data_IF_431254839202
#
_entry.id   IF_431254839202
#
_cell.length_a   1.000
_cell.length_b   1.000
_cell.length_c   1.000
_cell.angle_alpha   90.00
_cell.angle_beta   90.00
_cell.angle_gamma   90.00
#
_symmetry.space_group_name_H-M   'P 1'
#
loop_
_entity.id
_entity.type
_entity.pdbx_description
1 polymer ?
#
# COMPACT_ATOMS: atom_id res chain seq x y z
N UNK A 1 41.53 2.61 -26.57
CA UNK A 1 40.62 3.03 -25.93
C UNK A 1 40.57 5.11 -26.58
N UNK A 2 39.95 5.60 -26.85
CA UNK A 2 39.74 7.29 -26.63
C UNK A 2 39.84 7.43 -25.75
N UNK A 3 41.15 8.26 -25.44
CA UNK A 3 41.45 9.21 -24.50
C UNK A 3 40.17 10.15 -23.28
N UNK A 4 39.02 9.92 -23.79
CA UNK A 4 37.97 10.61 -23.24
C UNK A 4 37.14 10.05 -23.26
N UNK A 5 37.02 8.86 -22.67
CA UNK A 5 36.07 7.48 -22.56
C UNK A 5 35.47 7.96 -20.95
N UNK A 6 34.10 7.83 -21.00
CA UNK A 6 33.12 7.90 -19.45
C UNK A 6 32.75 6.52 -19.34
N UNK A 7 33.12 5.73 -18.18
CA UNK A 7 32.74 4.58 -17.58
C UNK A 7 31.75 4.98 -16.96
N UNK A 8 30.47 4.26 -17.49
CA UNK A 8 29.17 4.10 -16.46
C UNK A 8 29.39 2.64 -15.40
N UNK A 9 29.10 2.96 -14.56
CA UNK A 9 28.79 1.02 -13.50
C UNK A 9 27.75 1.30 -12.55
N UNK A 10 26.87 0.54 -13.25
CA UNK A 10 25.39 0.67 -12.10
C UNK A 10 25.20 -0.99 -11.93
N UNK A 11 24.83 -0.85 -10.51
CA UNK A 11 24.47 -2.47 -9.92
C UNK A 11 23.44 -2.19 -9.30
N UNK A 12 22.39 -3.53 -9.18
CA UNK A 12 21.59 -3.64 -8.49
C UNK A 12 21.14 -3.12 -6.99
N UNK A 13 20.67 -1.54 -6.56
CA UNK A 13 20.99 -1.18 -5.50
C UNK A 13 22.21 -0.51 -4.75
N UNK A 14 21.94 0.39 -5.87
CA UNK A 14 23.59 1.18 -5.78
C UNK A 14 23.43 2.19 -6.57
N UNK A 15 24.09 3.70 -6.35
CA UNK A 15 23.63 4.72 -7.39
C UNK A 15 24.50 4.46 -8.28
N UNK A 16 24.57 4.88 -9.64
CA UNK A 16 25.20 4.80 -10.43
C UNK A 16 25.96 5.64 -10.88
N UNK A 17 27.67 5.27 -10.70
CA UNK A 17 29.02 6.13 -10.59
C UNK A 17 29.45 6.08 -12.32
N UNK A 18 29.61 7.59 -12.51
CA UNK A 18 30.21 7.89 -13.77
C UNK A 18 32.11 7.95 -13.94
N UNK A 19 32.87 7.72 -14.37
CA UNK A 19 34.09 7.85 -13.67
C UNK A 19 34.91 7.91 -15.03
N UNK A 20 35.22 9.09 -15.76
CA UNK A 20 36.34 9.61 -16.74
C UNK A 20 38.14 8.65 -16.85
N UNK A 21 37.87 7.89 -17.55
CA UNK A 21 38.97 6.82 -17.95
C UNK A 21 40.02 7.20 -17.73
N UNK A 22 40.56 8.70 -18.68
CA UNK A 22 41.57 9.47 -18.78
C UNK A 22 43.14 8.67 -18.65
N UNK A 23 42.87 7.45 -19.53
CA UNK A 23 43.67 6.78 -19.59
C UNK A 23 44.80 6.05 -18.91
N UNK A 24 44.04 5.83 -18.03
CA UNK A 24 44.14 5.13 -16.43
C UNK A 24 44.20 4.11 -16.57
N UNK A 25 44.98 2.53 -16.53
CA UNK A 25 44.95 1.38 -16.90
C UNK A 25 44.23 0.17 -15.77
N UNK A 26 44.11 0.74 -14.36
CA UNK A 26 42.83 0.67 -13.59
C UNK A 26 42.30 1.24 -12.85
N UNK A 27 41.00 1.36 -12.36
CA UNK A 27 39.95 2.64 -12.09
C UNK A 27 39.39 1.53 -11.01
N UNK A 28 39.35 2.28 -9.78
CA UNK A 28 38.53 1.80 -8.53
C UNK A 28 37.16 2.72 -8.58
N UNK A 29 36.20 2.01 -8.58
CA UNK A 29 35.12 2.96 -8.52
C UNK A 29 34.04 2.27 -7.16
N UNK A 30 34.07 3.15 -6.50
CA UNK A 30 33.05 2.91 -5.48
C UNK A 30 31.69 3.45 -5.09
N UNK A 31 31.05 1.89 -5.31
CA UNK A 31 29.72 2.58 -5.29
C UNK A 31 29.24 2.53 -3.84
N UNK A 32 28.26 3.67 -4.16
CA UNK A 32 27.32 4.21 -3.08
C UNK A 32 25.69 3.28 -2.60
N UNK A 33 25.51 2.65 -1.78
CA UNK A 33 24.05 2.18 -1.82
C UNK A 33 22.94 2.93 -2.39
N UNK A 34 22.06 3.16 -2.67
CA UNK A 34 21.03 3.69 -3.30
C UNK A 34 19.72 3.41 -2.11
N UNK A 35 20.45 3.97 -0.69
CA UNK A 35 19.84 3.85 -0.12
C UNK A 35 17.90 4.70 0.36
N UNK A 36 17.81 4.91 -0.99
CA UNK A 36 16.73 5.55 -1.53
C UNK A 36 15.92 3.97 -1.60
N UNK A 37 15.59 3.57 0.05
CA UNK A 37 14.60 2.92 0.40
C UNK A 37 13.25 3.74 0.09
N UNK A 38 12.22 3.51 -0.99
CA UNK A 38 10.97 4.11 -0.84
C UNK A 38 10.77 3.93 0.18
N UNK A 39 10.61 5.01 1.27
CA UNK A 39 10.00 4.99 2.88
C UNK A 39 7.99 4.84 2.01
N UNK A 40 7.69 4.11 2.32
CA UNK A 40 5.91 3.93 2.49
C UNK A 40 5.64 4.48 3.11
N UNK A 41 5.23 5.39 3.01
CA UNK A 41 4.13 6.31 4.18
C UNK A 41 3.04 5.36 4.55
N UNK A 42 2.28 5.79 5.68
CA UNK A 42 1.05 4.43 5.60
C UNK A 42 0.18 6.38 6.28
N UNK A 43 -1.02 6.10 5.83
CA UNK A 43 -1.81 7.00 6.53
C UNK A 43 -2.53 6.45 8.00
N UNK A 44 -2.29 6.97 8.86
CA UNK A 44 -3.21 6.40 10.14
C UNK A 44 -3.68 7.49 10.48
N UNK A 45 -5.08 7.80 10.99
CA UNK A 45 -5.92 8.64 11.95
C UNK A 45 -5.67 10.20 11.35
N UNK A 46 -4.89 10.90 12.52
CA UNK A 46 -4.80 12.44 11.95
C UNK A 46 -3.15 12.60 11.60
N UNK A 47 -2.67 11.73 11.04
CA UNK A 47 -0.93 12.11 10.70
C UNK A 47 -0.67 10.88 9.83
N UNK A 48 0.54 10.93 9.26
CA UNK A 48 1.44 10.09 8.00
C UNK A 48 2.55 9.65 9.19
N UNK A 49 2.58 7.29 9.04
CA UNK A 49 3.64 7.65 10.18
C UNK A 49 4.91 6.45 9.13
N UNK A 50 5.81 6.41 8.91
CA UNK A 50 6.73 5.84 8.24
C UNK A 50 5.96 4.14 8.79
N UNK A 51 5.93 3.47 7.46
CA UNK A 51 5.74 1.64 7.42
C UNK A 51 6.34 1.22 8.61
N UNK A 52 7.57 1.27 8.59
CA UNK A 52 8.66 0.61 9.55
C UNK A 52 8.45 0.99 11.03
N UNK A 53 7.90 2.11 10.98
CA UNK A 53 7.70 3.12 12.81
C UNK A 53 6.41 2.34 13.13
N UNK A 54 5.36 1.49 12.58
CA UNK A 54 4.25 0.93 13.03
C UNK A 54 4.47 -0.47 13.25
N UNK A 55 4.16 -0.84 14.78
CA UNK A 55 4.51 -1.72 15.38
C UNK A 55 3.06 -2.72 15.36
N UNK A 56 2.49 -2.52 14.42
CA UNK A 56 0.94 -2.90 14.04
C UNK A 56 0.93 -3.64 12.94
N UNK A 57 0.28 -4.86 12.57
CA UNK A 57 0.28 -5.23 11.05
C UNK A 57 -0.89 -4.68 10.34
N UNK A 58 -0.10 -3.56 9.61
CA UNK A 58 -0.75 -3.02 8.55
C UNK A 58 -0.47 -3.60 7.29
N UNK A 59 -1.52 -3.48 6.40
CA UNK A 59 -1.49 -3.78 4.74
C UNK A 59 -1.85 -2.64 4.13
N UNK A 60 -0.54 -2.27 2.88
CA UNK A 60 -1.04 -0.98 2.18
C UNK A 60 -0.76 -1.80 0.68
N UNK A 61 -1.61 -0.64 -0.27
CA UNK A 61 -1.90 -0.56 -1.40
C UNK A 61 -2.17 0.52 -2.24
N UNK A 62 -0.97 0.65 -2.94
CA UNK A 62 -1.39 1.85 -4.24
C UNK A 62 -2.54 2.07 -4.83
N UNK A 63 -2.92 3.39 -5.15
CA UNK A 63 -4.14 3.67 -6.09
C UNK A 63 -3.88 3.20 -7.21
N UNK A 64 -2.30 2.93 -7.69
CA UNK A 64 -2.36 2.59 -9.06
C UNK A 64 -2.24 0.74 -9.29
N UNK A 65 -2.07 0.19 -7.99
CA UNK A 65 -2.33 -0.93 -8.37
C UNK A 65 -3.78 -1.57 -8.38
N UNK A 66 -4.59 -0.81 -7.51
CA UNK A 66 -5.94 -1.15 -7.22
C UNK A 66 -6.95 -0.65 -9.19
N UNK A 67 -6.33 0.90 -9.20
CA UNK A 67 -6.75 1.15 -11.00
C UNK A 67 -6.27 0.14 -11.89
N UNK A 68 -5.38 -0.42 -11.93
CA UNK A 68 -4.78 -1.28 -12.92
C UNK A 68 -5.88 -2.29 -12.87
N UNK A 69 -6.56 -2.99 -11.87
CA UNK A 69 -8.08 -4.02 -11.89
C UNK A 69 -9.12 -3.84 -12.89
N UNK A 70 -9.30 -2.59 -13.05
CA UNK A 70 -10.41 -2.25 -13.93
C UNK A 70 -11.41 -2.66 -13.33
N UNK A 71 -11.85 -2.79 -12.15
CA UNK A 71 -13.19 -3.95 -11.58
C UNK A 71 -14.27 -2.30 -11.40
N UNK A 72 -15.94 -2.93 -11.36
CA UNK A 72 -17.01 -1.83 -11.13
C UNK A 72 -16.30 -1.64 -9.80
N UNK A 73 -16.47 -2.24 -9.06
CA UNK A 73 -16.47 -2.00 -6.99
C UNK A 73 -14.67 -1.65 -6.69
N UNK A 74 -14.67 -0.55 -5.82
CA UNK A 74 -13.57 -0.63 -4.86
C UNK A 74 -13.08 -2.20 -3.77
N UNK A 75 -14.21 -2.46 -3.84
CA UNK A 75 -14.09 -3.93 -2.84
C UNK A 75 -13.48 -4.64 -3.72
N UNK A 76 -14.47 -4.93 -4.52
CA UNK A 76 -13.90 -6.17 -5.60
C UNK A 76 -12.15 -5.64 -6.20
N UNK A 77 -11.93 -4.63 -6.20
CA UNK A 77 -10.55 -4.32 -6.34
C UNK A 77 -9.43 -4.85 -5.36
N UNK A 78 -10.00 -4.55 -4.15
CA UNK A 78 -9.15 -5.40 -2.82
C UNK A 78 -9.08 -6.71 -2.73
N UNK A 79 -9.89 -7.51 -3.96
CA UNK A 79 -9.66 -9.18 -3.14
C UNK A 79 -8.41 -9.67 -3.66
N UNK A 80 -7.66 -10.37 -2.74
CA UNK A 80 -6.67 -10.87 -2.93
C UNK A 80 -5.29 -9.93 -3.44
N UNK A 81 -5.42 -8.40 -2.97
CA UNK A 81 -4.12 -7.38 -2.72
C UNK A 81 -3.50 -7.56 -2.05
N UNK A 82 -4.51 -7.42 -0.65
CA UNK A 82 -3.88 -7.48 0.81
C UNK A 82 -3.96 -8.49 1.48
N UNK A 83 -2.84 -9.27 1.95
CA UNK A 83 -2.82 -10.58 2.93
C UNK A 83 -4.08 -10.48 4.11
N UNK A 84 -5.21 -11.36 4.48
CA UNK A 84 -5.59 -11.18 5.72
C UNK A 84 -7.15 -9.98 5.23
N UNK A 85 -7.41 -9.76 4.08
CA UNK A 85 -8.24 -8.89 3.65
C UNK A 85 -9.14 -10.25 2.93
N UNK A 86 -10.35 -10.49 3.15
CA UNK A 86 -11.25 -11.43 2.38
C UNK A 86 -12.20 -10.81 2.34
N UNK A 87 -12.79 -10.72 0.83
CA UNK A 87 -13.96 -9.99 0.39
C UNK A 87 -14.75 -11.05 -0.28
N UNK A 88 -15.52 -11.29 0.14
CA UNK A 88 -17.10 -12.11 -0.38
C UNK A 88 -18.18 -11.58 -1.05
N UNK A 89 -18.27 -11.78 -1.74
CA UNK A 89 -19.74 -11.49 -3.02
C UNK A 89 -20.87 -12.26 -2.57
N UNK A 90 -21.74 -11.70 -2.11
CA UNK A 90 -22.66 -12.08 -1.65
C UNK A 90 -24.08 -12.26 -3.14
N UNK A 91 -23.90 -11.45 -3.68
CA UNK A 91 -24.83 -11.61 -5.65
C UNK A 91 -24.42 -11.13 -6.19
N UNK A 92 -23.87 -12.08 -7.45
CA UNK A 92 -23.56 -11.26 -8.75
C UNK A 92 -24.64 -11.16 -9.47
N UNK A 93 -25.50 -10.76 -9.26
CA UNK A 93 -26.44 -9.67 -10.54
C UNK A 93 -25.68 -8.79 -10.78
N UNK A 94 -25.89 -8.14 -12.11
CA UNK A 94 -25.04 -7.15 -12.61
C UNK A 94 -26.27 -5.72 -11.65
N UNK A 95 -25.33 -4.57 -10.87
CA UNK A 95 -25.67 -3.57 -10.34
C UNK A 95 -25.41 -3.69 -8.63
N UNK A 96 -25.78 -5.22 -8.44
CA UNK A 96 -25.44 -5.79 -6.54
C UNK A 96 -24.41 -5.49 -6.36
N UNK A 97 -23.90 -4.74 -5.72
CA UNK A 97 -22.62 -4.45 -5.13
C UNK A 97 -22.52 -4.56 -3.60
N UNK A 98 -22.98 -5.67 -3.55
CA UNK A 98 -23.13 -6.00 -1.90
C UNK A 98 -21.94 -6.84 -1.64
N UNK A 99 -20.77 -6.69 -1.30
CA UNK A 99 -19.50 -7.22 -1.44
C UNK A 99 -19.40 -7.18 -0.08
N UNK A 100 -19.05 -8.22 1.28
CA UNK A 100 -18.66 -8.10 2.40
C UNK A 100 -17.36 -8.31 2.24
N UNK A 101 -16.83 -7.16 3.33
CA UNK A 101 -15.23 -7.01 3.80
C UNK A 101 -14.74 -7.58 5.18
N UNK A 102 -13.99 -8.52 5.24
CA UNK A 102 -13.41 -9.08 6.37
C UNK A 102 -12.07 -9.02 6.97
N UNK A 103 -11.72 -8.76 7.80
CA UNK A 103 -10.28 -7.94 7.91
C UNK A 103 -9.50 -9.09 8.92
N UNK A 104 -8.98 -10.54 8.79
CA UNK A 104 -8.54 -11.06 9.21
C UNK A 104 -9.80 -12.17 9.42
N UNK A 105 -10.58 -12.66 8.90
CA UNK A 105 -12.13 -13.28 8.91
C UNK A 105 -13.31 -13.00 10.03
N UNK A 106 -14.35 -13.69 10.25
CA UNK A 106 -15.25 -13.28 10.69
C UNK A 106 -15.14 -13.55 12.19
N UNK A 107 -14.90 -12.41 13.39
CA UNK A 107 -14.50 -12.22 14.38
C UNK A 107 -15.66 -11.92 15.47
N UNK A 108 -16.85 -11.82 14.98
CA UNK A 108 -18.19 -12.09 15.65
C UNK A 108 -19.12 -12.72 15.22
N UNK A 109 -20.17 -13.15 15.80
CA UNK A 109 -21.22 -14.16 15.41
C UNK A 109 -22.52 -12.76 14.86
N UNK A 110 -21.51 -11.16 15.40
CA UNK A 110 -22.78 -10.23 15.12
C UNK A 110 -22.33 -9.83 13.76
N UNK A 111 -21.80 -8.11 13.95
CA UNK A 111 -21.74 -7.25 12.61
C UNK A 111 -19.96 -7.15 12.52
N UNK A 112 -19.26 -8.24 11.65
CA UNK A 112 -17.76 -8.01 11.50
C UNK A 112 -17.66 -7.34 10.61
N UNK A 113 -17.82 -6.09 10.49
CA UNK A 113 -17.69 -5.07 8.98
C UNK A 113 -16.88 -4.19 9.83
N UNK A 114 -15.63 -4.14 8.70
CA UNK A 114 -14.70 -3.39 9.27
C UNK A 114 -14.70 -1.97 9.06
N UNK A 115 -14.57 -0.60 9.88
CA UNK A 115 -14.86 0.59 9.59
C UNK A 115 -14.05 1.06 8.65
N UNK A 116 -14.59 1.48 7.53
CA UNK A 116 -14.39 2.32 5.91
C UNK A 116 -14.13 3.57 6.87
N UNK A 117 -13.21 4.38 6.64
CA UNK A 117 -13.10 5.48 6.63
C UNK A 117 -12.41 6.06 5.33
N UNK A 118 -13.14 7.32 4.61
CA UNK A 118 -12.26 8.07 3.14
C UNK A 118 -12.21 9.53 3.96
N UNK A 119 -11.12 9.36 3.11
CA UNK A 119 -10.18 11.15 3.51
C UNK A 119 -10.45 11.43 5.06
N UNK A 120 -10.61 11.05 6.27
CA UNK A 120 -10.66 10.43 7.62
C UNK A 120 -12.25 10.95 7.75
N UNK A 121 -13.45 10.83 7.05
CA UNK A 121 -15.13 10.30 7.27
C UNK A 121 -15.14 9.16 6.97
N UNK A 122 -15.97 8.48 7.98
CA UNK A 122 -16.80 7.19 7.93
C UNK A 122 -17.50 6.87 6.86
N UNK A 123 -17.31 5.89 6.21
CA UNK A 123 -17.97 5.82 4.62
C UNK A 123 -18.14 4.62 3.97
N UNK A 124 -19.05 4.38 2.92
CA UNK A 124 -18.82 3.04 2.12
C UNK A 124 -17.52 3.08 1.24
N UNK A 125 -16.99 1.97 1.70
CA UNK A 125 -16.34 1.64 0.44
C UNK A 125 -16.81 1.59 -1.29
N UNK A 126 -17.32 0.64 -1.20
CA UNK A 126 -18.57 1.22 -2.61
C UNK A 126 -18.72 2.53 -3.42
N UNK A 127 -18.74 3.16 -2.63
CA UNK A 127 -19.18 4.65 -2.67
C UNK A 127 -18.05 5.41 -3.76
N UNK A 128 -16.52 4.68 -3.24
CA UNK A 128 -15.71 5.54 -3.87
C UNK A 128 -15.20 4.77 -5.10
N UNK A 129 -14.67 5.38 -6.31
CA UNK A 129 -14.33 5.21 -7.73
C UNK A 129 -12.17 5.08 -7.21
N UNK A 130 -12.46 3.85 -8.21
CA UNK A 130 -11.59 3.03 -7.49
C UNK A 130 -10.29 3.90 -8.34
N UNK A 131 -10.61 4.63 -9.56
CA UNK A 131 -9.65 5.67 -9.99
C UNK A 131 -9.33 7.00 -9.24
N UNK A 132 -10.06 7.29 -8.53
CA UNK A 132 -9.96 8.11 -7.62
C UNK A 132 -9.59 8.33 -6.14
N UNK A 133 -8.57 7.15 -6.04
CA UNK A 133 -7.65 6.45 -4.93
C UNK A 133 -6.51 6.70 -4.71
N UNK A 134 -5.71 7.08 -4.03
CA UNK A 134 -4.23 7.38 -4.20
C UNK A 134 -3.67 6.24 -3.57
N UNK A 135 -4.54 5.94 -2.08
CA UNK A 135 -3.67 4.95 -1.59
C UNK A 135 -4.59 4.34 -0.21
N UNK A 136 -4.79 2.67 -0.17
CA UNK A 136 -5.52 2.23 0.92
C UNK A 136 -4.41 1.85 2.11
N UNK A 137 -5.09 1.67 3.00
CA UNK A 137 -4.62 0.90 4.00
C UNK A 137 -5.23 0.26 4.97
N UNK A 138 -5.38 -0.75 5.83
CA UNK A 138 -5.53 -1.88 6.35
C UNK A 138 -4.73 -2.12 7.79
N UNK A 139 -5.78 -1.26 8.72
CA UNK A 139 -5.11 -1.65 9.87
C UNK A 139 -5.71 -3.15 10.30
N UNK A 140 -4.84 -3.81 11.00
CA UNK A 140 -5.47 -5.21 11.38
C UNK A 140 -5.76 -5.75 12.32
N UNK A 141 -4.84 -4.89 13.27
CA UNK A 141 -4.31 -5.09 14.86
C UNK A 141 -5.27 -3.59 15.63
N UNK A 142 -5.71 -4.42 16.77
CA UNK A 142 -6.11 -3.33 17.70
C UNK A 142 -5.14 -2.15 18.49
N UNK A 143 -4.10 -2.35 18.78
CA UNK A 143 -3.37 -1.15 18.57
C UNK A 143 -3.23 0.25 17.82
N UNK A 144 -3.70 -0.30 16.33
CA UNK A 144 -3.11 0.41 15.40
C UNK A 144 -4.54 1.12 14.95
N UNK A 145 -5.80 0.11 15.40
CA UNK A 145 -7.18 0.64 15.45
C UNK A 145 -7.68 1.27 16.77
N UNK A 146 -7.24 1.38 17.72
CA UNK A 146 -7.25 2.13 18.90
C UNK A 146 -7.72 3.16 18.77
N UNK A 147 -6.83 4.31 18.15
CA UNK A 147 -7.48 5.20 17.54
C UNK A 147 -8.93 5.82 17.28
N UNK A 148 -9.83 4.77 16.88
CA UNK A 148 -10.99 4.64 15.90
C UNK A 148 -12.12 3.97 17.25
N UNK A 149 -11.80 3.78 18.36
CA UNK A 149 -12.22 2.94 19.13
C UNK A 149 -12.93 1.47 18.76
N UNK A 150 -13.85 1.66 19.97
CA UNK A 150 -14.63 -0.14 19.61
C UNK A 150 -15.59 -0.40 18.37
N UNK A 151 -15.85 0.54 17.65
CA UNK A 151 -16.12 0.41 16.15
C UNK A 151 -15.27 0.05 15.20
N UNK A 152 -13.95 -0.19 15.52
CA UNK A 152 -12.46 -0.47 15.06
C UNK A 152 -12.37 -1.60 15.19
N UNK A 153 -12.75 -2.24 16.11
CA UNK A 153 -13.03 -3.79 16.75
C UNK A 153 -12.68 -4.83 15.54
N UNK A 154 -12.88 -4.74 14.70
CA UNK A 154 -13.15 -5.60 13.02
C UNK A 154 -12.10 -5.62 12.35
N UNK A 155 -11.27 -4.13 12.63
CA UNK A 155 -9.93 -4.01 11.89
C UNK A 155 -10.56 -2.70 11.14
N UNK A 156 -9.76 -1.58 10.85
CA UNK A 156 -10.30 -0.23 9.65
C UNK A 156 -9.50 -0.10 8.55
N UNK A 157 -10.08 0.17 7.62
CA UNK A 157 -9.71 0.35 6.26
C UNK A 157 -9.75 1.90 5.86
N UNK A 158 -8.39 2.50 5.99
CA UNK A 158 -8.66 3.91 5.29
C UNK A 158 -7.99 3.86 4.13
N UNK A 159 -8.69 4.91 3.45
CA UNK A 159 -9.30 5.02 1.95
C UNK A 159 -8.16 7.04 1.95
N UNK A 160 -7.53 7.10 1.21
CA UNK A 160 -7.04 8.48 0.72
C UNK A 160 -7.47 8.42 -0.96
#
# INVERSE_FOLDING_TARGET
MPEKATLTVSYVGYIPASVAVNGKNAINVVLQEDSKTLEEVVVIGYGTVKKKDLTGAVGSVGGAEVAARKTTSLSTALQGTIPGLMVTRNNNAPGANADKIYVRGITTIGNSDPLVIVDGVPGDINSVNANDVESISVLKDAASAAIYGSRAAAGVILVT
#
